data_IF_974070835344
#
_entry.id   IF_974070835344
#
_cell.length_a   1.000
_cell.length_b   1.000
_cell.length_c   1.000
_cell.angle_alpha   90.00
_cell.angle_beta   90.00
_cell.angle_gamma   90.00
#
_symmetry.space_group_name_H-M   'P 1'
#
loop_
_entity.id
_entity.type
_entity.pdbx_description
1 polymer ?
#
# COMPACT_ATOMS: atom_id res chain seq x y z
N UNK A 1 -32.82 -4.17 -0.25
CA UNK A 1 -31.82 -4.68 -0.54
C UNK A 1 -30.51 -3.80 -1.17
N UNK A 2 -29.60 -3.20 -0.68
CA UNK A 2 -28.65 -2.46 -1.06
C UNK A 2 -27.61 -3.32 -1.28
N UNK A 3 -27.68 -4.54 -1.90
CA UNK A 3 -26.67 -5.62 -2.17
C UNK A 3 -26.13 -4.83 -4.01
N UNK A 4 -26.50 -4.05 -4.63
CA UNK A 4 -26.23 -3.86 -5.84
C UNK A 4 -25.29 -2.37 -6.02
N UNK A 5 -25.51 -1.79 -4.71
CA UNK A 5 -24.67 -0.59 -4.55
C UNK A 5 -23.61 -0.65 -3.70
N UNK A 6 -23.54 -2.29 -3.52
CA UNK A 6 -21.85 -2.70 -2.70
C UNK A 6 -20.57 -3.16 -4.63
N UNK A 7 -21.29 -2.98 -5.44
CA UNK A 7 -20.49 -2.56 -6.60
C UNK A 7 -19.58 -1.64 -7.02
N UNK A 8 -18.80 -1.79 -6.39
CA UNK A 8 -17.56 -0.30 -7.06
C UNK A 8 -16.21 -0.56 -7.39
N UNK A 9 -16.45 -1.20 -9.04
CA UNK A 9 -15.55 -0.92 -9.66
C UNK A 9 -14.32 -0.05 -9.46
N UNK A 10 -13.62 -0.16 -9.74
CA UNK A 10 -12.07 0.86 -9.68
C UNK A 10 -11.71 1.30 -11.26
N UNK A 11 -11.56 2.48 -10.71
CA UNK A 11 -11.50 2.41 -12.93
C UNK A 11 -10.13 1.71 -13.69
N UNK A 12 -10.75 1.50 -14.94
CA UNK A 12 -9.60 1.01 -15.54
C UNK A 12 -8.94 2.11 -16.31
N UNK A 13 -9.12 2.99 -16.72
CA UNK A 13 -7.73 4.14 -16.79
C UNK A 13 -6.77 4.09 -15.74
N UNK A 14 -5.54 3.82 -16.08
CA UNK A 14 -4.11 3.84 -16.11
C UNK A 14 -3.31 4.99 -16.19
N UNK A 15 -3.65 6.12 -15.74
CA UNK A 15 -3.27 7.50 -16.25
C UNK A 15 -2.63 8.00 -14.76
N UNK A 16 -1.58 8.88 -15.43
CA UNK A 16 -1.27 9.72 -14.43
C UNK A 16 -2.10 11.41 -14.38
N UNK A 17 -1.86 11.54 -13.24
CA UNK A 17 -3.10 12.70 -12.97
C UNK A 17 -1.61 13.66 -12.36
N UNK A 18 -1.55 14.98 -12.94
CA UNK A 18 -0.92 16.31 -11.88
C UNK A 18 -1.74 17.27 -11.69
N UNK A 19 -2.12 17.33 -9.98
CA UNK A 19 -2.30 18.06 -9.52
C UNK A 19 -1.77 19.19 -8.88
N UNK A 20 -2.45 20.39 -8.81
CA UNK A 20 -1.20 21.47 -7.84
C UNK A 20 -1.86 21.91 -6.72
N UNK A 21 -0.79 22.52 -6.12
CA UNK A 21 -1.25 22.97 -4.67
C UNK A 21 -0.81 24.26 -4.59
N UNK A 22 -0.94 24.98 -3.27
CA UNK A 22 -0.25 26.13 -3.11
C UNK A 22 0.61 26.54 -2.02
N UNK A 23 0.91 25.12 -1.24
CA UNK A 23 1.85 25.36 -0.26
C UNK A 23 3.04 25.37 -0.85
N UNK A 24 4.20 24.78 -0.16
CA UNK A 24 5.76 24.90 -0.19
C UNK A 24 6.45 24.73 -1.72
N UNK A 25 6.88 25.79 -2.27
CA UNK A 25 6.93 25.94 -3.57
C UNK A 25 8.29 24.67 -3.84
N UNK A 26 8.92 23.61 -3.09
CA UNK A 26 9.65 22.82 -3.63
C UNK A 26 9.89 21.76 -2.73
N UNK A 27 8.17 20.98 -2.36
CA UNK A 27 7.74 20.48 -2.50
C UNK A 27 6.43 19.64 -2.88
N UNK A 28 6.51 18.53 -3.37
CA UNK A 28 5.88 17.48 -4.46
C UNK A 28 5.32 16.22 -3.66
N UNK A 29 4.38 15.54 -3.69
CA UNK A 29 3.77 14.23 -3.52
C UNK A 29 3.99 13.68 -4.47
N UNK A 30 4.34 11.97 -4.64
CA UNK A 30 3.73 11.18 -5.67
C UNK A 30 3.08 9.76 -4.50
N UNK A 31 2.28 9.18 -5.79
CA UNK A 31 1.31 8.58 -4.58
C UNK A 31 0.80 7.46 -6.26
N UNK A 32 1.01 6.02 -5.88
CA UNK A 32 0.78 4.98 -7.20
C UNK A 32 -0.09 4.63 -6.32
N UNK A 33 -1.37 3.90 -7.26
CA UNK A 33 -2.26 3.08 -6.60
C UNK A 33 -3.00 2.18 -7.26
N UNK A 34 -2.56 0.82 -7.26
CA UNK A 34 -3.38 -0.38 -7.54
C UNK A 34 -4.40 -0.98 -7.04
N UNK A 35 -5.06 -1.48 -7.78
CA UNK A 35 -6.10 -1.76 -7.66
C UNK A 35 -6.03 -3.41 -7.10
N UNK A 36 -6.58 -3.73 -5.68
CA UNK A 36 -6.61 -4.90 -5.40
C UNK A 36 -8.05 -5.52 -4.74
N UNK A 37 -8.24 -6.16 -4.38
CA UNK A 37 -9.84 -6.80 -3.86
C UNK A 37 -10.16 -6.35 -2.56
N UNK A 38 -11.32 -7.07 -2.65
CA UNK A 38 -12.12 -6.50 -1.03
C UNK A 38 -11.61 -7.83 0.02
N UNK A 39 -11.72 -7.40 1.35
CA UNK A 39 -11.23 -8.07 2.47
C UNK A 39 -11.98 -9.17 3.02
N UNK A 40 -12.88 -9.73 2.28
CA UNK A 40 -13.54 -11.45 2.06
C UNK A 40 -12.87 -12.30 2.70
N UNK A 41 -11.46 -12.88 1.63
CA UNK A 41 -10.40 -13.32 2.18
C UNK A 41 -9.35 -12.75 2.94
N UNK A 42 -9.44 -13.25 4.29
CA UNK A 42 -8.57 -12.82 5.49
C UNK A 42 -7.36 -13.20 5.14
N UNK A 43 -6.58 -14.30 4.28
CA UNK A 43 -5.10 -14.73 4.32
C UNK A 43 -4.77 -13.82 3.50
N UNK A 44 -5.70 -13.29 2.35
CA UNK A 44 -5.34 -12.54 1.03
C UNK A 44 -5.19 -10.91 1.71
N UNK A 45 -6.01 -10.52 2.38
CA UNK A 45 -5.96 -9.75 3.07
C UNK A 45 -4.41 -9.52 4.19
N UNK A 46 -4.32 -10.42 5.02
CA UNK A 46 -2.96 -10.34 5.39
C UNK A 46 -1.97 -10.45 5.19
N UNK A 47 -1.68 -11.05 3.61
CA UNK A 47 -0.83 -10.96 2.75
C UNK A 47 -0.78 -9.67 2.04
N UNK A 48 -1.64 -9.09 2.00
CA UNK A 48 -1.78 -7.73 1.62
C UNK A 48 -1.01 -6.34 2.54
N UNK A 49 -1.21 -6.73 3.70
CA UNK A 49 -0.64 -5.85 4.92
C UNK A 49 0.67 -6.56 5.06
N UNK A 50 0.48 -7.47 4.96
CA UNK A 50 2.27 -8.06 5.31
C UNK A 50 3.43 -7.12 4.14
N UNK A 51 2.76 -7.39 2.86
CA UNK A 51 3.26 -6.45 1.67
C UNK A 51 3.69 -5.31 1.98
N UNK A 52 2.61 -4.40 2.53
CA UNK A 52 2.42 -2.56 2.95
C UNK A 52 3.61 -2.74 3.37
N UNK A 53 4.21 -3.44 4.38
CA UNK A 53 5.25 -3.21 5.54
C UNK A 53 5.82 -3.50 5.11
N UNK A 54 6.71 -4.65 4.33
CA UNK A 54 7.73 -4.66 3.48
C UNK A 54 8.00 -3.62 2.70
N UNK A 55 7.51 -2.98 1.58
CA UNK A 55 6.95 -2.21 0.72
C UNK A 55 7.96 -0.83 1.00
N UNK A 56 7.14 -0.89 2.78
CA UNK A 56 8.02 0.80 3.54
C UNK A 56 9.22 0.28 3.76
N UNK A 57 9.30 -0.87 4.13
CA UNK A 57 11.30 -1.11 5.05
C UNK A 57 11.73 -0.79 3.51
N UNK A 58 11.68 -1.58 2.40
CA UNK A 58 12.56 -1.60 1.46
C UNK A 58 12.77 -0.36 0.85
N UNK A 59 11.84 0.44 0.15
CA UNK A 59 11.56 1.83 -0.24
C UNK A 59 12.75 3.15 0.82
N UNK A 60 11.70 2.83 1.98
CA UNK A 60 12.73 3.65 3.09
C UNK A 60 14.22 3.02 2.77
N UNK A 61 14.40 2.04 2.43
CA UNK A 61 16.25 1.74 2.60
C UNK A 61 16.45 2.21 1.17
N UNK A 62 16.10 1.80 0.12
CA UNK A 62 16.48 2.74 -1.31
C UNK A 62 16.47 4.41 -1.47
N UNK A 63 15.38 4.57 -0.45
CA UNK A 63 14.86 5.93 -0.82
C UNK A 63 16.21 6.72 -0.43
N UNK A 64 17.09 6.30 0.86
CA UNK A 64 18.08 6.42 1.76
C UNK A 64 19.25 6.28 0.69
N UNK A 65 19.31 5.03 0.48
CA UNK A 65 20.59 5.15 -0.01
C UNK A 65 20.74 6.18 -1.44
N UNK A 66 19.93 5.80 -2.22
CA UNK A 66 19.77 6.95 -3.47
C UNK A 66 19.96 8.03 -3.60
N UNK A 67 19.09 8.71 -2.58
CA UNK A 67 18.88 10.26 -2.50
C UNK A 67 19.61 10.58 -1.11
N UNK A 68 20.23 10.21 -0.06
CA UNK A 68 20.89 10.73 0.97
C UNK A 68 20.11 11.42 1.98
N UNK A 69 19.02 11.29 1.39
CA UNK A 69 17.25 12.31 2.52
C UNK A 69 16.68 11.44 3.19
N UNK A 70 16.47 11.62 4.70
CA UNK A 70 15.33 11.11 5.58
C UNK A 70 13.76 11.35 4.99
N UNK A 71 13.40 10.54 3.76
CA UNK A 71 12.12 10.67 3.26
C UNK A 71 11.77 9.78 3.88
N UNK A 72 10.07 9.46 4.26
CA UNK A 72 9.14 9.05 5.04
C UNK A 72 8.14 8.38 3.82
N UNK A 73 8.29 7.30 3.31
CA UNK A 73 7.57 6.96 2.07
C UNK A 73 6.57 6.03 2.51
N UNK A 74 5.65 6.32 2.72
CA UNK A 74 4.26 5.62 3.03
C UNK A 74 3.88 4.43 1.90
N UNK A 75 3.35 3.06 2.58
CA UNK A 75 2.49 2.40 1.91
C UNK A 75 1.38 1.94 2.56
N UNK A 76 0.07 1.41 1.72
CA UNK A 76 -1.21 1.25 2.95
C UNK A 76 -1.37 0.40 1.89
N UNK A 77 -2.01 -0.95 2.44
CA UNK A 77 -3.38 -1.61 1.51
C UNK A 77 -4.36 -1.42 2.52
N UNK A 78 -5.65 -1.39 1.48
CA UNK A 78 -6.92 -1.26 1.85
C UNK A 78 -8.00 -2.35 1.09
N UNK A 79 -8.30 -3.27 1.91
CA UNK A 79 -9.05 -4.13 1.24
C UNK A 79 -10.30 -4.25 2.08
N UNK A 80 -11.31 -3.41 1.25
CA UNK A 80 -13.06 -3.11 1.66
C UNK A 80 -13.81 -4.28 2.04
N UNK A 81 -14.33 -4.39 3.15
CA UNK A 81 -15.62 -5.02 3.65
C UNK A 81 -17.11 -4.60 3.62
N UNK A 82 -16.73 -3.34 2.58
CA UNK A 82 -18.13 -3.10 2.17
C UNK A 82 -18.67 -2.70 0.62
N UNK A 83 -17.64 -2.93 0.10
CA UNK A 83 -17.69 -2.51 -1.45
C UNK A 83 -16.87 -4.08 -1.92
N UNK A 84 -17.85 -4.78 -2.60
CA UNK A 84 -17.21 -6.26 -3.02
C UNK A 84 -16.70 -6.36 -4.18
N UNK A 85 -14.99 -6.59 -4.40
CA UNK A 85 -14.26 -6.44 -5.29
C UNK A 85 -13.24 -5.32 -5.10
N UNK A 86 -13.76 -4.46 -4.06
CA UNK A 86 -12.50 -3.39 -4.24
C UNK A 86 -11.81 -3.60 -2.99
N UNK A 87 -10.59 -2.85 -3.22
CA UNK A 87 -9.53 -2.49 -2.54
C UNK A 87 -7.99 -1.85 -2.94
N UNK A 88 -7.40 -1.37 -2.38
CA UNK A 88 -6.44 -0.46 -2.82
C UNK A 88 -4.78 -1.29 -2.54
N UNK A 89 -3.90 -0.92 -3.25
CA UNK A 89 -2.56 -0.78 -2.66
C UNK A 89 -2.14 0.20 -3.01
N UNK A 90 -1.58 1.10 -1.99
CA UNK A 90 -0.87 2.35 -2.14
C UNK A 90 0.67 2.86 -1.81
N UNK A 91 1.45 3.47 -2.74
CA UNK A 91 2.92 3.71 -2.25
C UNK A 91 2.40 5.53 -2.36
N UNK A 92 3.24 6.03 -1.35
CA UNK A 92 3.51 7.58 -1.28
C UNK A 92 4.77 8.15 -0.90
N UNK A 93 5.17 8.87 -1.39
CA UNK A 93 6.31 9.98 -0.76
C UNK A 93 5.96 11.00 -1.32
N UNK A 94 6.27 12.30 -0.09
CA UNK A 94 6.39 13.38 0.02
C UNK A 94 8.09 13.90 -0.32
N UNK A 95 8.47 14.32 -1.19
CA UNK A 95 9.89 14.71 -1.69
C UNK A 95 10.15 16.09 -2.46
N UNK A 96 10.90 16.40 -2.50
CA UNK A 96 11.81 17.42 -3.50
C UNK A 96 11.23 17.64 -4.67
N UNK A 97 10.62 18.75 -5.33
CA UNK A 97 10.48 18.67 -6.84
C UNK A 97 11.43 17.72 -7.77
N UNK A 98 12.85 18.35 -7.26
CA UNK A 98 13.72 17.47 -8.29
C UNK A 98 13.99 15.92 -8.43
N UNK A 99 13.66 15.16 -6.78
CA UNK A 99 13.73 14.15 -6.97
C UNK A 99 12.36 13.57 -7.12
N UNK A 100 11.23 13.99 -7.66
CA UNK A 100 10.03 13.19 -8.23
C UNK A 100 10.32 12.34 -9.28
N UNK A 101 11.29 12.34 -10.38
CA UNK A 101 11.89 11.14 -11.38
C UNK A 101 12.41 10.05 -10.69
N UNK A 102 13.39 10.28 -9.39
CA UNK A 102 14.36 9.52 -8.77
C UNK A 102 13.10 8.58 -7.85
N UNK A 103 12.32 9.43 -7.52
CA UNK A 103 11.55 8.69 -6.45
C UNK A 103 11.17 7.45 -7.11
N UNK A 104 10.13 8.44 -8.10
CA UNK A 104 9.59 7.51 -9.21
C UNK A 104 9.80 6.18 -9.74
N UNK A 105 10.91 6.02 -10.11
CA UNK A 105 11.86 5.10 -10.23
C UNK A 105 12.62 4.08 -8.94
N UNK A 106 12.63 4.75 -7.72
CA UNK A 106 12.98 3.91 -7.12
C UNK A 106 11.24 3.46 -6.35
N UNK A 107 10.23 3.84 -6.45
CA UNK A 107 9.07 3.12 -6.51
C UNK A 107 8.36 1.90 -7.37
N UNK A 108 8.69 2.20 -8.73
CA UNK A 108 8.82 1.33 -9.43
C UNK A 108 10.01 0.04 -9.79
N UNK A 109 11.08 0.23 -9.30
CA UNK A 109 11.99 -0.60 -9.12
C UNK A 109 11.49 -1.45 -7.66
N UNK A 110 11.30 -0.71 -6.72
CA UNK A 110 10.49 -1.93 -5.69
C UNK A 110 9.81 -2.95 -5.62
N UNK A 111 8.91 -2.32 -6.45
CA UNK A 111 8.02 -3.22 -7.24
C UNK A 111 8.32 -4.49 -7.89
N UNK A 112 9.27 -3.81 -9.11
CA UNK A 112 9.69 -4.93 -9.70
C UNK A 112 10.34 -6.05 -8.72
N UNK A 113 11.52 -5.35 -7.77
CA UNK A 113 11.93 -6.79 -6.59
C UNK A 113 11.10 -7.60 -6.19
N UNK A 114 9.97 -6.88 -5.64
CA UNK A 114 8.95 -7.74 -4.89
C UNK A 114 7.99 -8.99 -5.56
N UNK A 115 8.21 -8.50 -6.83
CA UNK A 115 7.66 -9.38 -8.37
C UNK A 115 8.77 -10.44 -8.72
N UNK A 116 9.78 -9.78 -8.83
CA UNK A 116 10.72 -10.64 -9.94
C UNK A 116 11.29 -12.14 -8.83
N UNK A 117 11.27 -11.84 -7.42
CA UNK A 117 12.04 -12.05 -6.45
C UNK A 117 11.24 -12.37 -5.08
N UNK A 118 11.53 -13.34 -4.65
CA UNK A 118 10.82 -13.08 -3.20
C UNK A 118 11.40 -13.17 -2.11
N UNK A 119 11.02 -12.05 -0.78
CA UNK A 119 11.67 -11.54 -0.44
C UNK A 119 12.66 -12.28 1.08
N UNK A 120 13.61 -12.13 1.87
CA UNK A 120 14.22 -12.87 2.50
C UNK A 120 13.12 -12.57 3.91
N UNK A 121 14.12 -14.13 4.29
CA UNK A 121 13.37 -14.46 5.59
C UNK A 121 12.88 -13.67 6.55
N UNK A 122 14.27 -12.85 6.68
CA UNK A 122 14.55 -11.68 8.19
C UNK A 122 13.83 -10.42 7.66
N UNK A 123 13.57 -9.98 6.41
CA UNK A 123 12.34 -9.13 5.82
C UNK A 123 11.46 -9.36 6.44
N UNK A 124 10.79 -10.44 6.06
CA UNK A 124 9.35 -10.93 6.40
C UNK A 124 8.97 -10.76 8.05
N UNK A 125 10.58 -11.14 8.86
CA UNK A 125 10.39 -11.31 10.43
C UNK A 125 10.04 -9.85 10.53
N UNK A 126 11.11 -9.01 9.93
CA UNK A 126 10.75 -7.70 10.73
C UNK A 126 9.68 -6.96 10.33
N UNK A 127 9.02 -7.62 8.96
CA UNK A 127 7.84 -7.01 8.65
C UNK A 127 6.28 -7.74 9.50
N UNK A 128 6.30 -8.85 9.83
CA UNK A 128 5.61 -9.64 10.67
C UNK A 128 5.52 -8.94 12.09
N UNK A 129 6.42 -8.85 12.60
CA UNK A 129 6.72 -8.86 14.20
C UNK A 129 5.53 -8.03 14.82
N UNK A 130 5.72 -6.59 14.46
CA UNK A 130 5.07 -5.27 14.56
C UNK A 130 3.36 -5.62 14.96
N UNK A 131 3.08 -6.32 13.53
CA UNK A 131 1.68 -6.98 13.27
C UNK A 131 1.16 -8.07 14.61
N UNK A 132 1.98 -8.90 14.39
CA UNK A 132 1.57 -9.97 15.57
C UNK A 132 1.73 -9.95 17.10
N UNK A 133 2.63 -8.35 17.34
CA UNK A 133 2.51 -7.59 18.26
C UNK A 133 1.10 -6.83 18.62
N UNK A 134 0.84 -5.94 17.41
CA UNK A 134 -0.74 -5.30 17.56
C UNK A 134 -1.66 -6.38 17.77
N UNK A 135 -1.51 -7.65 17.29
CA UNK A 135 -3.11 -8.62 17.75
C UNK A 135 -2.91 -8.98 19.04
N UNK A 136 -1.51 -9.11 19.89
CA UNK A 136 -1.15 -9.38 21.35
C UNK A 136 -1.79 -8.06 22.22
N UNK A 137 -1.21 -7.34 21.98
CA UNK A 137 -1.91 -5.73 22.73
C UNK A 137 -3.39 -5.10 22.37
N UNK A 138 -3.80 -5.83 21.08
CA UNK A 138 -5.12 -5.12 20.70
C UNK A 138 -6.51 -5.60 21.98
N UNK A 139 -6.76 -6.55 22.93
CA UNK A 139 -7.33 -6.96 23.80
C UNK A 139 -7.16 -6.51 25.33
N UNK A 140 -5.74 -5.31 25.49
CA UNK A 140 -5.11 -5.11 26.79
C UNK A 140 -5.77 -3.79 27.13
N UNK A 141 -6.53 -3.04 26.00
CA UNK A 141 -6.65 -2.07 25.75
C UNK A 141 -8.64 -1.69 25.75
N UNK A 142 -8.85 -0.76 26.68
CA UNK A 142 -10.59 -0.27 26.00
C UNK A 142 -10.89 -0.01 25.09
N UNK A 143 -9.70 0.72 24.09
CA UNK A 143 -9.87 0.89 22.86
C UNK A 143 -9.69 0.36 21.84
N UNK A 144 -9.13 -1.10 21.86
CA UNK A 144 -9.27 -2.46 21.20
C UNK A 144 -10.38 -2.99 21.33
N UNK A 145 -10.72 -3.30 22.61
CA UNK A 145 -12.16 -3.78 23.17
C UNK A 145 -13.08 -2.80 22.46
N UNK A 146 -13.46 -1.49 22.66
CA UNK A 146 -14.64 -1.39 21.70
C UNK A 146 -14.06 -1.08 20.38
N UNK A 147 -12.95 -1.05 19.78
CA UNK A 147 -12.59 -1.34 18.46
C UNK A 147 -13.04 -2.56 17.30
N UNK A 148 -13.13 -3.87 18.46
CA UNK A 148 -13.38 -4.92 18.61
C UNK A 148 -14.74 -5.26 18.44
N UNK A 149 -15.96 -4.18 19.00
CA UNK A 149 -17.03 -4.91 19.36
C UNK A 149 -17.77 -3.60 18.38
N UNK A 150 -17.07 -3.01 18.04
CA UNK A 150 -17.48 -1.55 17.15
C UNK A 150 -18.31 -2.34 15.56
N UNK A 151 -18.59 -2.86 15.20
CA UNK A 151 -19.77 -3.23 13.66
C UNK A 151 -19.51 -5.05 13.88
N UNK A 152 -19.49 -5.43 15.53
CA UNK A 152 -19.76 -6.98 15.31
C UNK A 152 -21.23 -7.24 14.91
N UNK A 153 -22.19 -6.40 14.86
CA UNK A 153 -23.84 -6.48 14.33
C UNK A 153 -23.18 -6.83 12.46
N UNK A 154 -22.48 -5.85 12.04
CA UNK A 154 -22.40 -5.67 10.71
C UNK A 154 -21.33 -6.77 10.22
N UNK A 155 -20.24 -6.98 10.67
CA UNK A 155 -19.53 -8.36 10.77
C UNK A 155 -19.16 -9.43 11.42
N UNK A 156 -20.28 -10.15 11.34
CA UNK A 156 -20.38 -11.29 12.71
C UNK A 156 -19.04 -12.37 12.58
N UNK A 157 -18.16 -12.51 11.13
CA UNK A 157 -17.23 -13.25 11.07
C UNK A 157 -16.11 -12.47 12.23
N UNK A 158 -16.06 -11.44 12.69
CA UNK A 158 -14.97 -10.43 13.13
C UNK A 158 -13.97 -11.12 14.44
N UNK A 159 -14.92 -11.83 15.25
CA UNK A 159 -14.16 -12.76 16.42
C UNK A 159 -13.47 -14.00 15.42
N UNK A 160 -13.84 -14.66 14.36
CA UNK A 160 -13.36 -15.77 13.90
C UNK A 160 -11.96 -15.47 13.00
N UNK A 161 -12.41 -13.72 12.37
CA UNK A 161 -11.45 -13.31 12.18
C UNK A 161 -10.00 -13.30 12.39
N UNK A 162 -10.09 -12.57 13.93
CA UNK A 162 -9.36 -12.48 14.82
C UNK A 162 -8.56 -13.87 15.39
N UNK A 163 -9.02 -14.29 15.49
CA UNK A 163 -8.67 -15.84 16.21
C UNK A 163 -7.45 -16.47 15.38
N UNK A 164 -8.52 -16.59 14.24
CA UNK A 164 -7.52 -17.03 12.61
C UNK A 164 -6.36 -16.13 12.45
N UNK A 165 -6.42 -14.73 12.47
CA UNK A 165 -5.50 -13.92 11.80
C UNK A 165 -4.35 -14.22 12.24
N UNK A 166 -4.44 -13.82 13.59
CA UNK A 166 -2.52 -14.60 14.33
C UNK A 166 -2.00 -16.01 13.63
N UNK A 167 -2.71 -16.72 13.69
CA UNK A 167 -1.98 -18.11 13.02
C UNK A 167 -2.04 -18.45 11.51
N UNK A 168 -2.46 -17.42 10.46
CA UNK A 168 -2.29 -17.30 9.49
C UNK A 168 -1.20 -16.21 9.03
N UNK A 169 -1.12 -15.08 10.05
CA UNK A 169 0.37 -14.63 9.81
C UNK A 169 1.13 -15.25 10.27
N UNK A 170 1.24 -15.79 10.99
CA UNK A 170 2.56 -16.56 11.08
C UNK A 170 3.04 -18.04 10.21
N UNK A 171 1.95 -18.14 9.29
CA UNK A 171 1.79 -19.30 8.66
C UNK A 171 2.66 -18.65 6.86
N UNK A 172 2.19 -17.27 6.44
CA UNK A 172 2.50 -16.64 5.08
C UNK A 172 3.71 -16.47 5.30
N UNK A 173 3.91 -17.48 3.70
CA UNK A 173 5.37 -17.18 3.45
C UNK A 173 6.33 -16.27 2.19
N UNK A 174 7.53 -15.92 1.74
CA UNK A 174 7.97 -15.07 1.26
C UNK A 174 7.51 -15.20 0.00
N UNK A 175 7.47 -16.74 -0.32
CA UNK A 175 6.74 -17.19 -2.13
C UNK A 175 5.17 -16.62 -2.12
N UNK A 176 4.19 -16.65 -1.17
CA UNK A 176 3.13 -16.23 -1.49
C UNK A 176 3.16 -14.22 -1.30
N UNK A 177 3.82 -14.05 -0.28
CA UNK A 177 4.09 -12.52 -0.63
C UNK A 177 4.52 -12.29 -2.26
N UNK A 178 6.08 -12.39 -2.67
CA UNK A 178 5.63 -12.72 -4.18
C UNK A 178 4.89 -12.89 -5.37
N UNK A 179 3.82 -14.04 -4.80
CA UNK A 179 2.62 -14.12 -5.83
C UNK A 179 1.77 -13.29 -5.67
N UNK A 180 1.33 -12.48 -4.49
CA UNK A 180 0.48 -11.24 -4.30
C UNK A 180 1.09 -9.98 -4.67
N UNK A 181 2.48 -9.64 -4.82
CA UNK A 181 2.95 -8.68 -5.84
C UNK A 181 2.69 -9.11 -7.24
N UNK A 182 3.32 -10.01 -7.65
CA UNK A 182 2.83 -10.10 -8.95
C UNK A 182 1.63 -10.29 -9.58
N UNK A 183 0.65 -10.62 -8.67
CA UNK A 183 -0.98 -10.57 -9.33
C UNK A 183 -1.21 -8.71 -9.07
N UNK A 184 -1.23 -8.07 -8.08
CA UNK A 184 -1.84 -7.07 -7.94
C UNK A 184 -1.09 -5.43 -7.84
N UNK A 185 0.57 -5.64 -8.12
CA UNK A 185 1.60 -4.64 -8.48
C UNK A 185 1.78 -5.15 -9.88
N UNK A 186 1.10 -5.14 -10.53
CA UNK A 186 1.18 -5.20 -12.32
C UNK A 186 2.28 -3.82 -12.45
N UNK A 187 3.04 -3.76 -13.73
CA UNK A 187 3.78 -2.86 -14.19
C UNK A 187 2.73 -1.91 -15.29
N UNK A 188 2.32 -0.77 -15.36
CA UNK A 188 1.21 -0.05 -15.48
C UNK A 188 -0.16 -0.08 -15.12
N UNK A 189 -0.26 -0.84 -13.67
CA UNK A 189 -0.94 -1.28 -13.03
C UNK A 189 -1.50 -0.46 -12.53
N UNK A 190 -0.55 0.82 -12.16
CA UNK A 190 -1.10 1.99 -11.03
C UNK A 190 -2.03 3.15 -11.78
N UNK A 191 -2.73 3.84 -10.67
CA UNK A 191 -3.00 4.98 -11.18
C UNK A 191 -2.08 5.73 -10.04
N UNK A 192 -1.23 6.92 -11.13
CA UNK A 192 0.05 7.26 -10.84
C UNK A 192 -0.74 8.90 -10.33
N UNK A 193 -0.54 9.49 -9.09
CA UNK A 193 -0.97 11.35 -8.82
C UNK A 193 0.32 11.76 -8.11
N UNK A 194 0.63 12.73 -9.05
CA UNK A 194 1.58 13.90 -9.06
C UNK A 194 0.66 15.46 -8.41
N UNK A 195 1.28 15.22 -6.93
CA UNK A 195 0.98 16.92 -6.60
C UNK A 195 1.84 17.64 -6.24
N UNK A 196 2.06 18.65 -7.58
CA UNK A 196 3.12 19.47 -7.89
C UNK A 196 2.97 21.03 -7.46
N UNK A 197 3.68 21.81 -6.69
CA UNK A 197 3.49 23.69 -6.70
C UNK A 197 2.93 23.82 -7.92
N UNK A 198 1.67 25.15 -7.86
CA UNK A 198 1.39 26.14 -8.56
C UNK A 198 2.46 26.51 -9.46
N UNK A 199 2.77 26.96 -10.66
CA UNK A 199 3.86 27.65 -11.58
C UNK A 199 5.11 27.06 -11.53
N UNK A 200 4.94 25.71 -11.24
CA UNK A 200 6.22 24.90 -11.39
C UNK A 200 6.30 23.84 -12.25
N UNK A 201 6.86 23.37 -13.62
CA UNK A 201 7.12 22.78 -14.74
C UNK A 201 6.27 21.24 -13.94
N UNK A 202 5.93 20.37 -14.60
CA UNK A 202 5.82 19.01 -14.24
C UNK A 202 7.49 18.24 -14.93
N UNK A 203 8.30 17.62 -13.60
CA UNK A 203 9.39 17.03 -13.87
C UNK A 203 9.24 16.08 -14.84
N UNK A 204 8.48 15.31 -14.95
CA UNK A 204 7.94 14.26 -15.26
C UNK A 204 7.46 14.10 -16.69
N UNK A 205 7.14 15.24 -17.15
CA UNK A 205 6.21 16.15 -18.56
C UNK A 205 7.49 15.46 -19.74
N UNK A 206 7.23 14.53 -20.38
CA UNK A 206 7.49 13.81 -21.17
C UNK A 206 8.45 15.16 -22.23
N UNK A 207 9.87 15.23 -22.77
CA UNK A 207 10.83 16.19 -23.57
C UNK A 207 9.91 15.63 -24.33
N UNK A 208 9.27 17.17 -25.36
CA UNK A 208 8.94 17.36 -26.68
C UNK A 208 9.63 16.73 -27.50
N UNK A 209 8.87 15.70 -28.12
CA UNK A 209 9.41 14.93 -29.09
C UNK A 209 10.49 15.73 -30.25
N UNK A 210 12.05 15.21 -30.36
CA UNK A 210 12.81 15.44 -30.89
C UNK A 210 12.67 15.69 -32.45
#
# INVERSE_FOLDING_TARGET
DYADRRDRPFTKARKRHVLRHNGAKDQALITMIWPTRDGEDLEQALQLELLEKIMRIQLTDTLREKLGKAYSPGASSNTSRTYRGYGTFSVNASVDIKEVPATRTAITGTVSALRDAAVSQDVLTRAREPVLESYDNLLKTNGGWLGFVDRAQTEPDRIERYVKGKELLKAITPAQLQAVAQRYLKHGGAVEINVLPEGVDDPMAAAPPS
#
